data_IF_217349761262
#
_entry.id   IF_217349761262
#
_cell.length_a   1.000
_cell.length_b   1.000
_cell.length_c   1.000
_cell.angle_alpha   90.00
_cell.angle_beta   90.00
_cell.angle_gamma   90.00
#
_symmetry.space_group_name_H-M   'P 1'
#
loop_
_entity.id
_entity.type
_entity.pdbx_description
1 polymer ?
#
# COMPACT_ATOMS: atom_id res chain seq x y z
N UNK A 1 -9.90 -3.56 19.82
CA UNK A 1 -10.70 -2.17 20.62
C UNK A 1 -10.83 -1.76 18.68
N UNK A 2 -12.71 -1.26 19.18
CA UNK A 2 -13.39 -1.18 18.26
C UNK A 2 -12.76 -0.11 16.94
N UNK A 3 -11.62 1.00 17.11
CA UNK A 3 -11.20 2.00 17.02
C UNK A 3 -10.24 1.54 15.54
N UNK A 4 -9.47 0.56 15.68
CA UNK A 4 -8.18 -0.21 14.64
C UNK A 4 -8.91 -0.62 14.19
N UNK A 5 -10.51 -1.28 14.00
CA UNK A 5 -11.40 -1.42 12.96
C UNK A 5 -11.16 -0.46 11.84
N UNK A 6 -11.89 0.71 12.58
CA UNK A 6 -13.03 1.62 11.63
C UNK A 6 -11.38 2.07 10.96
N UNK A 7 -10.22 2.57 11.49
CA UNK A 7 -9.32 3.00 11.00
C UNK A 7 -8.46 1.93 9.45
N UNK A 8 -8.79 0.83 9.69
CA UNK A 8 -7.88 -0.03 8.85
C UNK A 8 -9.10 0.04 7.89
N UNK A 9 -10.37 0.18 7.53
CA UNK A 9 -11.32 0.59 6.94
C UNK A 9 -11.55 2.27 5.99
N UNK A 10 -10.83 3.12 6.95
CA UNK A 10 -10.84 4.01 6.32
C UNK A 10 -9.32 4.01 5.74
N UNK A 11 -8.14 3.26 5.90
CA UNK A 11 -6.77 3.34 5.02
C UNK A 11 -7.37 2.46 3.79
N UNK A 12 -8.05 1.02 3.68
CA UNK A 12 -8.59 0.29 2.63
C UNK A 12 -9.65 1.23 1.66
N UNK A 13 -10.37 1.87 2.22
CA UNK A 13 -11.19 2.48 1.43
C UNK A 13 -10.44 3.96 0.38
N UNK A 14 -9.47 4.25 1.39
CA UNK A 14 -8.65 5.40 0.95
C UNK A 14 -7.72 4.92 -0.29
N UNK A 15 -7.29 3.91 -0.16
CA UNK A 15 -5.94 2.72 -0.65
C UNK A 15 -7.64 2.89 -2.40
N UNK A 16 -8.35 2.64 -2.31
CA UNK A 16 -9.33 1.69 -3.57
C UNK A 16 -9.44 3.16 -3.97
N UNK A 17 -9.51 4.73 -3.33
CA UNK A 17 -9.91 5.47 -4.26
C UNK A 17 -8.95 5.94 -4.84
N UNK A 18 -7.43 6.11 -4.45
CA UNK A 18 -6.30 6.67 -4.98
C UNK A 18 -5.84 5.90 -6.09
N UNK A 19 -6.25 4.06 -5.98
CA UNK A 19 -6.27 3.13 -7.18
C UNK A 19 -7.07 3.14 -8.43
N UNK A 20 -8.12 3.84 -8.11
CA UNK A 20 -8.72 4.44 -9.22
C UNK A 20 -8.24 5.50 -9.82
N UNK A 21 -7.77 6.57 -9.29
CA UNK A 21 -6.75 7.49 -10.05
C UNK A 21 -5.59 6.99 -10.80
N UNK A 22 -4.78 6.23 -9.59
CA UNK A 22 -3.42 5.65 -10.22
C UNK A 22 -3.84 4.87 -11.41
N UNK A 23 -5.15 3.78 -11.56
CA UNK A 23 -5.25 3.31 -12.86
C UNK A 23 -5.19 4.16 -14.67
N UNK A 24 -6.08 5.17 -13.99
CA UNK A 24 -6.36 6.21 -14.89
C UNK A 24 -4.78 6.59 -15.87
N UNK A 25 -3.93 6.59 -14.69
CA UNK A 25 -2.70 7.77 -15.16
C UNK A 25 -1.68 6.90 -15.85
N UNK A 26 -1.69 6.78 -17.29
CA UNK A 26 -0.47 6.05 -17.58
C UNK A 26 0.82 6.49 -17.28
N UNK A 27 1.12 7.40 -17.19
CA UNK A 27 2.56 8.36 -17.01
C UNK A 27 2.61 8.03 -15.81
N UNK A 28 1.66 8.11 -14.37
CA UNK A 28 2.30 7.69 -13.25
C UNK A 28 2.57 6.02 -12.99
N UNK A 29 1.84 5.62 -13.29
CA UNK A 29 2.16 3.92 -13.58
C UNK A 29 3.63 3.21 -14.32
N UNK A 30 3.95 4.14 -14.99
CA UNK A 30 5.21 4.34 -15.83
C UNK A 30 5.96 4.73 -14.66
N UNK A 31 5.61 5.62 -14.51
CA UNK A 31 6.82 6.72 -12.96
C UNK A 31 7.09 5.38 -12.02
N UNK A 32 6.24 4.82 -11.34
CA UNK A 32 6.55 3.77 -10.18
C UNK A 32 6.64 2.73 -10.88
N UNK A 33 6.47 2.26 -12.21
CA UNK A 33 6.98 0.78 -12.62
C UNK A 33 8.24 0.71 -12.59
N UNK A 34 9.04 2.03 -13.30
CA UNK A 34 10.02 1.63 -13.80
C UNK A 34 11.05 1.72 -12.23
N UNK A 35 10.94 3.20 -11.41
CA UNK A 35 11.12 3.13 -10.34
C UNK A 35 11.30 1.94 -9.46
N UNK A 36 10.18 0.85 -9.44
CA UNK A 36 10.39 0.36 -8.44
C UNK A 36 10.93 -1.02 -9.29
N UNK A 37 11.34 -0.84 -10.29
CA UNK A 37 12.41 -2.07 -10.52
C UNK A 37 13.98 -1.50 -10.48
N UNK A 38 14.14 -0.48 -10.75
CA UNK A 38 15.32 0.08 -10.29
C UNK A 38 15.54 -0.02 -8.63
N UNK A 39 14.98 0.40 -7.62
CA UNK A 39 15.34 -0.08 -6.54
C UNK A 39 15.34 -1.42 -6.20
N UNK A 40 14.78 -2.26 -6.90
CA UNK A 40 15.04 -3.65 -6.37
C UNK A 40 16.35 -4.21 -6.61
N UNK A 41 16.75 -3.32 -7.50
CA UNK A 41 18.68 -3.87 -7.79
C UNK A 41 19.57 -3.34 -6.70
N UNK A 42 19.12 -2.07 -6.07
CA UNK A 42 20.13 -2.11 -5.08
C UNK A 42 20.47 -2.67 -3.72
N UNK A 43 21.22 -2.47 -3.17
CA UNK A 43 21.78 -3.16 -2.41
C UNK A 43 22.15 -4.56 -2.26
N UNK A 44 22.65 -4.76 -3.25
CA UNK A 44 23.04 -6.29 -3.40
C UNK A 44 24.03 -7.16 -2.75
N UNK A 45 24.46 -6.07 -2.54
CA UNK A 45 25.83 -6.14 -1.81
C UNK A 45 26.03 -5.85 -0.22
N UNK A 46 24.69 -5.51 0.01
CA UNK A 46 24.26 -5.11 1.65
C UNK A 46 24.17 -6.16 2.42
N UNK A 47 23.92 -6.55 3.76
CA UNK A 47 23.18 -7.25 4.63
C UNK A 47 21.85 -7.43 4.23
N UNK A 48 20.96 -8.73 4.19
CA UNK A 48 19.82 -8.39 3.64
C UNK A 48 18.78 -7.17 4.55
N UNK A 49 19.28 -7.45 5.74
CA UNK A 49 18.10 -6.42 6.90
C UNK A 49 18.31 -5.11 6.68
N UNK A 50 19.90 -4.28 6.17
CA UNK A 50 20.09 -3.52 5.53
C UNK A 50 19.89 -3.22 4.13
N UNK A 51 19.66 -4.16 2.97
CA UNK A 51 19.27 -3.78 2.10
C UNK A 51 17.73 -4.01 1.90
N UNK A 52 16.90 -4.33 2.51
CA UNK A 52 15.37 -4.07 2.94
C UNK A 52 15.00 -3.20 3.32
N UNK A 53 16.04 -2.04 4.47
CA UNK A 53 15.67 -0.85 4.60
C UNK A 53 16.26 0.07 3.94
N UNK A 54 17.25 -0.11 3.01
CA UNK A 54 17.49 1.10 1.66
C UNK A 54 16.45 0.91 0.79
N UNK A 55 15.70 -0.47 0.64
CA UNK A 55 14.48 -0.29 -0.50
C UNK A 55 13.75 0.01 0.13
N UNK A 56 13.36 0.09 1.58
CA UNK A 56 11.82 0.51 1.96
C UNK A 56 11.87 2.32 1.92
N UNK A 57 13.49 3.03 2.56
CA UNK A 57 13.76 4.23 2.09
C UNK A 57 13.48 4.76 0.92
N UNK A 58 13.58 3.83 -0.02
CA UNK A 58 13.78 4.81 -1.33
C UNK A 58 12.08 4.12 -2.52
N UNK A 59 11.49 3.50 -1.77
CA UNK A 59 10.05 2.86 -1.93
C UNK A 59 9.04 4.22 -1.51
N UNK A 60 9.38 4.42 -0.31
CA UNK A 60 9.29 5.51 0.44
C UNK A 60 8.94 7.07 0.17
N UNK A 61 10.13 7.56 -0.35
CA UNK A 61 10.42 8.12 -1.45
C UNK A 61 9.85 8.46 -2.94
N UNK A 62 9.77 7.13 -3.34
CA UNK A 62 9.20 7.13 -4.42
C UNK A 62 7.36 7.42 -4.20
N UNK A 63 7.01 6.59 -3.05
CA UNK A 63 5.57 7.30 -2.46
C UNK A 63 5.28 8.23 -2.10
N UNK A 64 6.30 8.87 -1.41
CA UNK A 64 6.35 10.63 -1.69
C UNK A 64 5.87 11.79 -2.85
N UNK A 65 6.70 10.86 -3.34
CA UNK A 65 7.18 11.96 -4.71
C UNK A 65 5.84 11.77 -5.52
N UNK A 66 5.04 10.76 -6.01
CA UNK A 66 3.91 10.13 -6.51
C UNK A 66 2.54 9.86 -5.85
N UNK A 67 2.08 8.81 -5.20
CA UNK A 67 1.02 9.04 -4.58
C UNK A 67 0.81 9.60 -3.83
N UNK A 68 1.74 10.03 -2.67
CA UNK A 68 0.94 11.33 -1.82
C UNK A 68 0.16 12.68 -2.00
N UNK A 69 0.88 12.76 -3.47
CA UNK A 69 0.45 14.02 -4.35
C UNK A 69 -1.39 13.58 -4.55
N UNK A 70 -1.84 12.56 -5.03
CA UNK A 70 -3.25 12.05 -5.05
C UNK A 70 -4.31 12.50 -4.08
N UNK A 71 -5.15 13.06 -4.38
CA UNK A 71 -6.38 13.26 -3.07
C UNK A 71 -7.46 11.76 -3.43
N UNK A 72 -7.54 11.79 -2.25
CA UNK A 72 -7.22 11.74 -0.84
C UNK A 72 -6.21 11.49 0.17
N UNK A 73 -5.76 12.25 0.72
CA UNK A 73 -4.34 11.60 1.35
C UNK A 73 -4.53 10.33 2.30
N UNK A 74 -3.76 9.79 2.58
CA UNK A 74 -4.11 8.74 3.70
C UNK A 74 -3.29 9.27 4.71
N UNK A 75 -4.43 9.42 5.96
CA UNK A 75 -3.75 10.22 6.96
C UNK A 75 -3.22 8.88 8.01
N UNK A 76 -2.16 8.73 8.07
CA UNK A 76 -2.38 7.45 9.03
C UNK A 76 -2.00 8.35 10.69
N UNK A 77 -3.05 7.36 11.42
CA UNK A 77 -2.84 7.71 13.16
C UNK A 77 -2.17 6.66 14.17
N UNK A 78 -1.59 7.05 14.68
CA UNK A 78 -0.97 6.67 15.37
C UNK A 78 0.18 7.31 16.61
N UNK A 79 0.87 6.68 17.54
CA UNK A 79 1.34 7.14 18.52
C UNK A 79 2.28 8.05 18.17
N UNK A 80 2.31 9.17 18.32
CA UNK A 80 3.06 10.13 17.78
C UNK A 80 4.74 10.02 17.98
N UNK A 81 5.08 9.16 19.10
CA UNK A 81 6.67 8.69 19.44
C UNK A 81 7.11 7.83 18.17
N UNK A 82 6.50 6.96 17.54
CA UNK A 82 6.88 5.85 16.94
C UNK A 82 7.08 6.73 15.29
N UNK A 83 5.78 7.91 15.27
CA UNK A 83 5.44 8.42 13.85
C UNK A 83 6.64 9.35 13.67
N UNK A 84 7.72 9.88 14.82
CA UNK A 84 8.92 10.47 14.68
C UNK A 84 10.30 9.75 14.11
N UNK A 85 10.05 8.12 14.06
CA UNK A 85 11.04 7.41 13.71
C UNK A 85 10.89 7.41 12.35
N UNK A 86 12.19 7.99 11.43
CA UNK A 86 12.54 8.00 10.06
C UNK A 86 11.96 6.35 9.50
N UNK A 87 12.96 5.24 9.77
CA UNK A 87 12.78 4.06 9.77
C UNK A 87 11.15 3.58 9.80
N UNK A 88 10.20 4.27 10.68
CA UNK A 88 8.68 3.83 10.88
C UNK A 88 8.29 4.18 9.67
N UNK A 89 8.20 5.31 9.30
CA UNK A 89 7.70 6.35 8.52
C UNK A 89 7.84 5.57 6.47
N UNK A 90 9.29 4.95 6.79
CA UNK A 90 9.24 4.88 5.12
C UNK A 90 8.78 3.30 5.00
N UNK A 91 8.84 2.34 5.96
CA UNK A 91 7.98 1.16 6.19
C UNK A 91 6.44 1.31 6.07
N UNK A 92 6.07 2.31 6.42
CA UNK A 92 4.77 2.74 6.80
C UNK A 92 4.24 2.87 5.36
N UNK A 93 5.07 3.54 4.37
CA UNK A 93 4.94 4.33 3.17
C UNK A 93 4.56 2.89 2.43
N UNK A 94 5.70 2.48 2.31
CA UNK A 94 6.29 1.00 1.93
C UNK A 94 5.04 0.41 1.60
N UNK A 95 4.61 -0.14 2.87
CA UNK A 95 3.14 -0.82 3.21
C UNK A 95 1.82 -0.35 2.45
N UNK A 96 1.98 1.69 2.11
CA UNK A 96 0.79 1.92 1.76
C UNK A 96 1.07 1.46 0.10
N UNK A 97 2.24 1.78 -0.21
CA UNK A 97 2.58 1.26 -1.57
C UNK A 97 2.16 -0.01 -2.05
N UNK A 98 2.64 -1.08 -1.38
CA UNK A 98 2.16 -2.47 -1.38
C UNK A 98 0.75 -2.65 -1.22
N UNK A 99 0.27 -1.90 -0.46
CA UNK A 99 -1.52 -2.03 -0.63
C UNK A 99 -2.28 -1.16 -1.32
N UNK A 100 -1.64 -0.44 -2.73
CA UNK A 100 -2.21 0.05 -3.37
C UNK A 100 -1.23 -0.67 -4.63
N UNK A 101 -0.79 -1.61 -4.83
CA UNK A 101 -0.25 -2.63 -5.70
C UNK A 101 -1.28 -3.88 -5.86
N UNK A 102 -1.44 -3.98 -4.17
CA UNK A 102 -2.69 -5.40 -4.08
C UNK A 102 -4.06 -5.02 -4.65
N UNK A 103 -4.40 -3.56 -4.42
CA UNK A 103 -5.63 -2.89 -4.79
C UNK A 103 -5.61 -2.65 -6.55
N UNK A 104 -4.51 -2.55 -6.66
CA UNK A 104 -4.29 -2.39 -8.57
C UNK A 104 -4.66 -4.14 -8.82
N UNK A 105 -3.94 -5.24 -7.92
CA UNK A 105 -4.01 -6.56 -8.61
C UNK A 105 -5.88 -6.33 -8.74
N UNK A 106 -6.35 -6.38 -7.62
CA UNK A 106 -7.52 -6.89 -7.20
C UNK A 106 -8.82 -6.21 -8.45
N UNK A 107 -8.55 -4.71 -8.67
CA UNK A 107 -9.47 -4.47 -9.70
C UNK A 107 -8.82 -4.85 -11.11
N UNK A 108 -7.86 -5.61 -11.21
CA UNK A 108 -7.17 -6.07 -12.94
C UNK A 108 -7.94 -7.61 -12.98
N UNK A 109 -8.40 -8.22 -11.69
CA UNK A 109 -8.81 -9.64 -11.44
C UNK A 109 -10.77 -9.34 -11.56
N UNK A 110 -10.60 -7.99 -12.08
CA UNK A 110 -12.57 -7.71 -12.24
C UNK A 110 -13.51 -7.24 -10.73
N UNK A 111 -12.96 -7.10 -9.73
CA UNK A 111 -12.99 -6.66 -8.36
C UNK A 111 -13.16 -5.02 -7.97
N UNK A 112 -14.61 -4.52 -7.36
CA UNK A 112 -15.20 -3.73 -7.48
C UNK A 112 -14.98 -3.07 -6.17
N UNK A 113 -15.50 -1.63 -5.66
CA UNK A 113 -15.90 -1.21 -4.53
C UNK A 113 -16.79 -1.76 -3.76
N UNK A 114 -17.79 -2.15 -4.39
CA UNK A 114 -18.88 -2.35 -3.49
C UNK A 114 -19.36 -4.12 -3.18
N UNK A 115 -18.73 -4.61 -4.05
CA UNK A 115 -17.99 -6.19 -3.43
C UNK A 115 -17.32 -6.17 -2.52
N UNK A 116 -16.50 -5.40 -1.91
CA UNK A 116 -15.80 -5.29 -0.88
C UNK A 116 -17.22 -5.00 0.31
N UNK A 117 -17.56 -4.14 -0.10
CA UNK A 117 -18.95 -3.46 1.10
C UNK A 117 -20.22 -5.09 0.81
N UNK A 118 -20.52 -5.25 0.21
CA UNK A 118 -22.24 -6.00 -0.16
C UNK A 118 -21.61 -7.20 -0.23
N UNK A 119 -20.37 -8.20 -0.62
CA UNK A 119 -20.36 -9.45 -0.24
C UNK A 119 -19.26 -10.06 0.44
N UNK A 120 -18.94 -9.27 1.28
CA UNK A 120 -18.25 -9.53 2.66
C UNK A 120 -17.82 -10.68 3.20
N UNK A 121 -19.30 -11.18 3.11
CA UNK A 121 -19.70 -12.35 3.69
C UNK A 121 -19.17 -13.96 3.09
N UNK A 122 -19.06 -13.79 1.84
CA UNK A 122 -18.62 -14.46 0.88
C UNK A 122 -16.79 -14.49 0.83
N UNK A 123 -16.24 -12.95 0.57
CA UNK A 123 -15.56 -12.79 1.05
C UNK A 123 -14.24 -13.40 2.57
N UNK A 124 -15.21 -13.25 3.51
CA UNK A 124 -14.62 -13.60 4.48
C UNK A 124 -14.82 -15.18 4.41
N UNK A 125 -15.48 -15.82 4.49
CA UNK A 125 -15.85 -17.12 4.23
C UNK A 125 -14.56 -18.16 3.33
N UNK A 126 -14.29 -17.22 2.24
CA UNK A 126 -12.91 -17.96 1.08
C UNK A 126 -11.31 -17.74 1.82
N UNK A 127 -11.63 -16.33 2.79
CA UNK A 127 -10.41 -15.91 3.56
C UNK A 127 -10.18 -16.75 4.38
N UNK A 128 -11.36 -17.75 5.02
CA UNK A 128 -11.16 -18.52 6.42
C UNK A 128 -11.18 -19.50 5.91
N UNK A 129 -11.62 -20.11 4.50
CA UNK A 129 -11.32 -21.40 4.26
C UNK A 129 -9.72 -21.72 3.62
N UNK A 130 -8.94 -20.41 3.40
CA UNK A 130 -7.38 -20.25 2.85
C UNK A 130 -6.96 -20.52 4.37
N UNK A 131 -7.46 -19.70 5.42
CA UNK A 131 -6.33 -20.32 6.52
C UNK A 131 -6.34 -21.20 7.15
N UNK A 132 -7.77 -22.05 6.91
CA UNK A 132 -7.94 -23.25 7.49
C UNK A 132 -7.56 -24.33 6.89
N UNK A 133 -6.75 -24.03 5.39
CA UNK A 133 -6.75 -25.49 4.45
C UNK A 133 -4.65 -25.81 4.33
#
# INVERSE_FOLDING_TARGET
GENRYADTLRYVVGLLQIEKKFRRSRRLQAEIGEGLVAIAQEGAELEQHEQEDLQAQHVAELYAGTISRISPRIIVSGNPQFLQNPRTIDWVRTLLLAGLRSATLWSQLGGRRFELMFGRRRIINEARSILTG
#
